data_IF_398074083574
#
_entry.id   IF_398074083574
#
_cell.length_a   1.000
_cell.length_b   1.000
_cell.length_c   1.000
_cell.angle_alpha   90.00
_cell.angle_beta   90.00
_cell.angle_gamma   90.00
#
_symmetry.space_group_name_H-M   'P 1'
#
loop_
_entity.id
_entity.type
_entity.pdbx_description
1 polymer ?
#
# COMPACT_ATOMS: atom_id res chain seq x y z
N UNK A 1 9.99 -14.99 -9.83
CA UNK A 1 9.01 -14.73 -10.02
C UNK A 1 7.98 -13.56 -9.47
N UNK A 2 7.43 -12.73 -9.71
CA UNK A 2 6.52 -11.88 -9.97
C UNK A 2 5.81 -11.80 -8.84
N UNK A 3 5.87 -10.57 -7.76
CA UNK A 3 5.37 -10.58 -6.57
C UNK A 3 3.84 -10.58 -6.57
N UNK A 4 3.23 -9.93 -7.03
CA UNK A 4 1.77 -10.42 -7.40
C UNK A 4 1.31 -11.78 -7.95
N UNK A 5 1.95 -12.89 -8.39
CA UNK A 5 1.84 -13.82 -8.70
C UNK A 5 2.35 -14.74 -7.45
N UNK A 6 3.29 -14.02 -6.94
CA UNK A 6 3.48 -15.35 -5.30
C UNK A 6 2.39 -14.83 -4.57
N UNK A 7 2.09 -13.85 -4.23
CA UNK A 7 1.20 -13.18 -3.17
C UNK A 7 -0.17 -13.18 -3.63
N UNK A 8 -0.45 -12.97 -4.77
CA UNK A 8 -2.11 -12.78 -5.36
C UNK A 8 -2.75 -11.75 -4.54
N UNK A 9 -3.86 -12.09 -4.18
CA UNK A 9 -4.89 -11.13 -3.29
C UNK A 9 -4.53 -10.82 -2.13
N UNK A 10 -3.43 -11.19 -1.41
CA UNK A 10 -2.87 -11.11 -0.45
C UNK A 10 -2.50 -9.12 -0.40
N UNK A 11 -1.42 -9.11 -1.70
CA UNK A 11 -1.07 -8.00 -2.23
C UNK A 11 -1.87 -6.68 -2.83
N UNK A 12 -3.10 -7.02 -3.18
CA UNK A 12 -4.15 -6.37 -3.75
C UNK A 12 -4.86 -5.92 -1.96
N UNK A 13 -5.12 -7.06 -0.79
CA UNK A 13 -5.97 -5.92 0.09
C UNK A 13 -4.96 -5.58 0.87
N UNK A 14 -3.47 -6.26 0.90
CA UNK A 14 -2.22 -5.26 1.60
C UNK A 14 -2.24 -3.80 1.22
N UNK A 15 -2.58 -3.50 0.20
CA UNK A 15 -2.42 -2.62 -0.64
C UNK A 15 -3.68 -1.82 -0.22
N UNK A 16 -4.92 -1.97 -0.10
CA UNK A 16 -6.29 -1.57 -0.36
C UNK A 16 -6.38 -1.15 1.23
N UNK A 17 -5.65 -1.81 2.06
CA UNK A 17 -5.74 -1.62 3.80
C UNK A 17 -4.39 -0.11 3.49
N UNK A 18 -3.54 -0.36 2.72
CA UNK A 18 -2.81 0.69 2.86
C UNK A 18 -3.32 2.27 2.83
N UNK A 19 -4.25 2.29 1.54
CA UNK A 19 -4.69 3.61 1.39
C UNK A 19 -5.93 3.76 2.29
N UNK A 20 -6.39 2.99 3.05
CA UNK A 20 -7.49 2.95 4.10
C UNK A 20 -6.72 3.81 4.99
N UNK A 21 -5.50 3.42 5.56
CA UNK A 21 -5.04 4.42 6.72
C UNK A 21 -4.58 5.20 5.87
N UNK A 22 -3.37 5.57 4.94
CA UNK A 22 -3.70 7.11 4.26
C UNK A 22 -4.54 7.88 4.45
N UNK A 23 -6.06 7.33 4.13
CA UNK A 23 -7.18 8.22 4.16
C UNK A 23 -7.85 8.69 5.50
N UNK A 24 -7.26 7.93 6.50
CA UNK A 24 -7.44 7.66 7.82
C UNK A 24 -6.61 8.40 8.47
N UNK A 25 -5.20 8.78 8.09
CA UNK A 25 -3.98 9.59 8.37
C UNK A 25 -4.34 11.35 8.06
N UNK A 26 -4.83 11.32 6.35
CA UNK A 26 -5.25 12.41 5.94
C UNK A 26 -6.20 13.14 7.03
N UNK A 27 -7.45 12.66 7.00
CA UNK A 27 -8.68 12.93 7.55
C UNK A 27 -8.42 13.39 9.46
N UNK A 28 -7.45 12.57 10.39
CA UNK A 28 -6.90 12.66 11.20
C UNK A 28 -6.06 13.79 11.64
N UNK A 29 -5.36 14.13 10.51
CA UNK A 29 -4.48 15.18 10.36
C UNK A 29 -4.91 16.80 10.64
N UNK A 30 -5.09 17.23 12.51
CA UNK A 30 -5.35 18.57 12.70
C UNK A 30 -4.33 19.68 12.87
N UNK A 31 -2.99 19.14 13.20
CA UNK A 31 -1.94 19.92 13.02
C UNK A 31 -1.02 20.31 11.44
N UNK A 32 -0.58 21.14 10.85
CA UNK A 32 0.44 21.20 10.00
C UNK A 32 1.58 20.28 9.91
N UNK A 33 1.71 19.92 11.23
CA UNK A 33 3.06 18.67 11.27
C UNK A 33 2.43 17.26 11.04
N UNK A 34 1.72 17.24 11.39
CA UNK A 34 0.58 15.44 10.99
C UNK A 34 0.45 15.63 9.48
N UNK A 35 -0.15 16.90 8.66
CA UNK A 35 -0.71 16.46 7.73
C UNK A 35 0.54 16.71 6.62
N UNK A 36 2.17 17.57 6.87
CA UNK A 36 3.18 17.01 6.33
C UNK A 36 3.52 15.72 6.41
N UNK A 37 3.04 15.15 7.48
CA UNK A 37 3.22 13.28 7.70
C UNK A 37 2.76 12.58 7.21
N UNK A 38 1.32 12.86 6.89
CA UNK A 38 0.32 12.12 6.30
C UNK A 38 0.65 12.16 4.68
N UNK A 39 0.72 13.39 4.09
CA UNK A 39 1.47 13.83 2.68
C UNK A 39 2.65 12.49 2.52
N UNK A 40 3.56 12.96 3.34
CA UNK A 40 5.22 12.21 3.00
C UNK A 40 4.45 10.17 3.29
N UNK A 41 3.75 10.42 4.12
CA UNK A 41 3.07 8.79 4.18
C UNK A 41 2.51 8.67 2.79
N UNK A 42 1.37 8.80 2.14
CA UNK A 42 0.70 9.12 0.83
C UNK A 42 1.79 8.58 -0.41
N UNK A 43 2.96 10.01 -0.07
CA UNK A 43 4.03 9.63 -1.36
C UNK A 43 4.41 8.66 -1.06
N UNK A 44 4.96 8.06 -0.30
CA UNK A 44 5.65 6.56 -0.05
C UNK A 44 5.02 5.55 -0.45
N UNK A 45 3.60 5.48 0.09
CA UNK A 45 2.34 4.25 -0.36
C UNK A 45 2.71 4.34 -1.68
N UNK A 46 2.16 5.28 -2.93
CA UNK A 46 2.07 5.56 -3.96
C UNK A 46 3.39 5.23 -4.80
N UNK A 47 4.48 5.48 -4.27
CA UNK A 47 5.90 5.32 -4.75
C UNK A 47 6.11 3.42 -4.67
N UNK A 48 5.42 2.99 -3.55
CA UNK A 48 5.56 1.48 -3.54
C UNK A 48 4.42 1.22 -4.90
N UNK A 49 3.26 1.47 -4.42
CA UNK A 49 2.45 1.10 -5.37
C UNK A 49 2.71 1.10 -7.06
N UNK A 50 2.99 2.01 -7.31
CA UNK A 50 3.87 2.31 -8.51
C UNK A 50 5.05 1.17 -8.89
N UNK A 51 5.81 0.81 -7.65
CA UNK A 51 7.15 -0.04 -8.23
C UNK A 51 6.94 -1.71 -8.10
N UNK A 52 5.20 -1.46 -7.71
CA UNK A 52 4.73 -2.74 -7.75
C UNK A 52 3.50 -3.39 -8.56
N UNK A 53 3.06 -2.17 -9.52
CA UNK A 53 2.24 -1.90 -11.07
C UNK A 53 2.88 -2.97 -11.64
N UNK A 54 3.92 -3.39 -12.13
CA UNK A 54 4.51 -4.09 -13.43
C UNK A 54 4.15 -5.62 -12.73
N UNK A 55 4.30 -6.07 -12.29
CA UNK A 55 3.56 -6.91 -11.63
C UNK A 55 2.10 -7.60 -11.75
N UNK A 56 1.03 -6.71 -11.38
CA UNK A 56 0.18 -7.00 -11.10
C UNK A 56 -0.28 -7.63 -12.48
N UNK A 57 -0.94 -8.87 -12.49
CA UNK A 57 -1.99 -9.64 -13.24
C UNK A 57 -2.50 -8.67 -14.82
N UNK A 58 -3.31 -8.10 -14.59
CA UNK A 58 -4.04 -7.53 -15.46
C UNK A 58 -3.67 -6.31 -15.84
N UNK A 59 -3.50 -5.96 -16.87
CA UNK A 59 -3.34 -4.77 -17.69
C UNK A 59 -3.33 -3.24 -17.49
N UNK A 60 -5.13 -3.23 -17.08
CA UNK A 60 -5.50 -2.17 -16.42
C UNK A 60 -5.06 -1.57 -15.26
N UNK A 61 -4.69 -3.00 -13.99
CA UNK A 61 -4.52 -2.47 -12.75
C UNK A 61 -2.71 -1.97 -13.09
N UNK A 62 -1.83 -2.31 -13.55
CA UNK A 62 -0.78 -2.11 -14.03
C UNK A 62 -0.46 -0.79 -14.74
N UNK A 63 -1.82 -0.02 -15.81
CA UNK A 63 -1.95 1.29 -16.19
C UNK A 63 -2.10 2.29 -14.94
N UNK A 64 -3.04 1.90 -14.43
CA UNK A 64 -3.68 2.64 -13.26
C UNK A 64 -2.87 2.86 -12.66
N UNK A 65 -2.14 1.89 -11.66
CA UNK A 65 -1.12 1.90 -10.82
C UNK A 65 0.06 3.25 -11.23
N UNK A 66 0.51 2.98 -12.45
CA UNK A 66 1.53 3.82 -12.78
C UNK A 66 1.00 5.05 -12.89
N UNK A 67 0.35 5.34 -13.46
CA UNK A 67 -0.71 6.76 -13.92
C UNK A 67 -0.63 7.28 -12.27
N UNK A 68 -1.73 6.68 -11.52
CA UNK A 68 -1.62 6.69 -10.16
C UNK A 68 -0.45 7.24 -9.01
N UNK A 69 0.36 6.44 -9.57
CA UNK A 69 1.59 7.30 -9.31
C UNK A 69 2.33 7.87 -9.44
N UNK A 70 2.58 8.31 -10.66
CA UNK A 70 3.07 9.32 -11.21
C UNK A 70 2.01 10.81 -11.11
N UNK A 71 0.97 10.88 -11.13
CA UNK A 71 0.08 12.14 -10.51
C UNK A 71 0.12 12.77 -9.34
N UNK A 72 -0.11 11.46 -7.99
CA UNK A 72 -0.15 11.91 -6.85
C UNK A 72 0.66 13.40 -6.19
N UNK A 73 1.63 13.28 -7.01
CA UNK A 73 2.73 14.22 -6.38
C UNK A 73 2.28 15.58 -6.66
N UNK A 74 0.99 16.13 -7.41
CA UNK A 74 0.59 17.34 -7.78
C UNK A 74 -0.79 17.23 -6.83
N UNK A 75 -0.90 16.39 -6.20
CA UNK A 75 -2.74 16.12 -6.02
C UNK A 75 -2.72 17.19 -4.30
N UNK A 76 -3.66 18.13 -4.41
CA UNK A 76 -4.12 18.70 -3.08
C UNK A 76 -4.25 17.03 -2.47
N UNK A 77 -4.74 17.27 -0.97
CA UNK A 77 -5.11 16.63 -0.10
C UNK A 77 -6.32 15.86 0.17
N UNK A 78 -7.40 16.67 -0.28
CA UNK A 78 -8.48 15.98 -0.68
C UNK A 78 -8.29 15.01 -2.17
N UNK A 79 -8.40 15.60 -3.00
CA UNK A 79 -7.95 14.82 -4.46
C UNK A 79 -7.28 13.49 -4.11
N UNK A 80 -6.03 13.33 -3.08
CA UNK A 80 -4.92 12.36 -3.07
C UNK A 80 -5.96 11.06 -2.09
N UNK A 81 -6.63 11.66 -1.01
CA UNK A 81 -8.16 10.74 -0.50
C UNK A 81 -8.86 10.55 -0.97
N UNK A 82 -9.21 11.30 -2.42
CA UNK A 82 -9.98 10.35 -3.15
C UNK A 82 -9.52 9.49 -4.09
N UNK A 83 -8.57 9.57 -4.60
CA UNK A 83 -7.89 8.62 -5.39
C UNK A 83 -7.36 7.26 -4.54
N UNK A 84 -7.14 7.45 -3.57
CA UNK A 84 -6.63 6.49 -2.45
C UNK A 84 -8.09 5.93 -2.20
N UNK A 85 -9.17 6.67 -2.02
CA UNK A 85 -10.38 5.70 -1.78
C UNK A 85 -10.80 4.98 -2.71
N UNK A 86 -10.84 5.55 -4.02
CA UNK A 86 -11.24 4.43 -5.60
C UNK A 86 -10.08 3.54 -5.42
N UNK A 87 -8.87 3.51 -5.59
CA UNK A 87 -8.06 2.19 -5.38
C UNK A 87 -8.30 1.19 -4.27
N UNK A 88 -8.83 1.62 -2.98
CA UNK A 88 -8.97 0.99 -2.04
C UNK A 88 -10.30 0.18 -2.15
N UNK A 89 -11.18 0.74 -2.62
CA UNK A 89 -12.51 -0.06 -3.17
C UNK A 89 -12.16 -1.09 -4.31
N UNK A 90 -11.31 -0.70 -5.04
CA UNK A 90 -10.93 -1.66 -6.93
C UNK A 90 -10.45 -2.72 -6.17
N UNK A 91 -9.36 -2.24 -5.54
CA UNK A 91 -8.48 -3.40 -5.30
C UNK A 91 -9.22 -4.21 -3.74
N UNK A 92 -10.12 -4.04 -2.65
CA UNK A 92 -10.52 -4.43 -2.09
C UNK A 92 -12.02 -5.13 -2.33
N UNK A 93 -12.12 -4.61 -3.81
CA UNK A 93 -13.57 -5.41 -4.87
C UNK A 93 -13.07 -6.34 -5.11
N UNK A 94 -11.93 -6.67 -5.52
CA UNK A 94 -11.07 -7.61 -5.88
C UNK A 94 -10.64 -8.45 -5.13
N UNK A 95 -10.60 -8.26 -3.81
CA UNK A 95 -9.30 -9.31 -2.58
C UNK A 95 -10.80 -9.47 -2.26
N UNK A 96 -12.23 -9.58 -2.31
CA UNK A 96 -13.29 -10.45 -1.54
C UNK A 96 -12.81 -11.64 -1.14
N UNK A 97 -11.97 -11.26 0.08
CA UNK A 97 -11.94 -12.59 1.48
C UNK A 97 -11.16 -13.69 0.61
N UNK A 98 -10.08 -14.02 1.27
CA UNK A 98 -9.77 -15.14 1.18
C UNK A 98 -8.53 -15.37 2.35
N UNK A 99 -9.00 -14.73 3.58
CA UNK A 99 -8.22 -14.36 5.11
C UNK A 99 -6.88 -13.52 4.97
N UNK A 100 -6.42 -13.08 4.03
CA UNK A 100 -5.60 -12.41 3.73
C UNK A 100 -5.59 -11.35 4.69
N UNK A 101 -6.55 -9.94 5.17
CA UNK A 101 -6.64 -9.16 6.33
C UNK A 101 -6.28 -10.22 7.43
N UNK A 102 -6.74 -11.33 7.80
CA UNK A 102 -6.61 -11.87 8.54
C UNK A 102 -5.13 -12.17 9.35
N UNK A 103 -4.70 -12.59 7.64
CA UNK A 103 -2.82 -12.74 8.04
C UNK A 103 -1.97 -11.52 7.81
N UNK A 104 -2.49 -10.98 7.46
CA UNK A 104 -1.81 -9.51 8.12
C UNK A 104 -2.54 -8.84 9.38
N UNK A 105 -3.41 -9.00 9.86
CA UNK A 105 -3.41 -8.90 11.28
C UNK A 105 -2.63 -9.94 12.09
N UNK A 106 -2.44 -10.63 11.64
CA UNK A 106 -1.89 -12.35 12.83
C UNK A 106 -0.31 -11.38 12.38
N UNK A 107 0.15 -11.61 11.74
CA UNK A 107 1.65 -11.06 10.81
C UNK A 107 1.87 -9.21 11.85
N UNK A 108 1.48 -8.79 11.82
CA UNK A 108 1.29 -7.55 12.66
C UNK A 108 1.51 -7.65 14.39
N UNK A 109 0.45 -8.36 14.62
CA UNK A 109 0.68 -8.90 16.12
C UNK A 109 1.51 -9.45 16.67
N UNK A 110 2.63 -10.65 15.65
CA UNK A 110 3.73 -10.79 15.96
C UNK A 110 4.91 -10.25 15.76
N UNK A 111 4.90 -8.91 14.67
CA UNK A 111 5.13 -7.89 14.50
C UNK A 111 5.45 -6.75 15.87
N UNK A 112 4.65 -6.95 16.45
CA UNK A 112 4.40 -5.88 17.08
C UNK A 112 4.96 -6.46 18.91
N UNK A 113 5.19 -8.20 18.62
CA UNK A 113 5.79 -8.39 19.93
C UNK A 113 7.28 -8.12 19.92
N UNK A 114 7.49 -7.78 18.82
CA UNK A 114 9.26 -7.74 17.97
C UNK A 114 9.35 -5.88 18.71
N UNK A 115 8.85 -5.61 18.12
CA UNK A 115 8.13 -3.77 18.26
C UNK A 115 7.38 -3.24 18.16
N UNK A 116 7.11 -2.61 20.24
CA UNK A 116 6.01 -2.90 20.79
C UNK A 116 5.64 -1.69 20.15
N UNK A 117 6.41 -0.01 19.96
CA UNK A 117 5.92 0.82 18.67
C UNK A 117 5.89 1.10 17.58
N UNK A 118 6.00 -0.21 17.02
CA UNK A 118 5.61 0.11 15.74
C UNK A 118 4.19 0.85 15.51
N UNK A 119 4.06 1.29 14.10
CA UNK A 119 2.98 1.94 13.72
C UNK A 119 2.64 0.97 12.80
N UNK A 120 1.17 0.85 12.68
CA UNK A 120 0.87 -0.14 11.64
C UNK A 120 0.79 -0.02 9.90
N UNK A 121 0.74 1.69 9.87
CA UNK A 121 0.64 1.72 8.90
C UNK A 121 1.91 1.85 8.16
N UNK A 122 3.03 2.09 8.83
CA UNK A 122 4.42 2.24 8.53
C UNK A 122 5.19 0.76 8.15
N UNK A 123 4.71 0.06 9.16
CA UNK A 123 4.98 -1.52 9.24
C UNK A 123 4.48 -2.35 7.93
N UNK A 124 3.37 -1.74 7.73
CA UNK A 124 2.41 -2.54 6.19
C UNK A 124 3.41 -1.97 5.08
N UNK A 125 3.17 -1.16 5.18
CA UNK A 125 4.08 -0.12 3.91
C UNK A 125 5.75 -1.10 3.93
N UNK A 126 6.39 -0.89 4.45
CA UNK A 126 7.79 -1.08 4.69
C UNK A 126 7.93 -2.71 4.71
N UNK A 127 6.85 -3.68 4.53
CA UNK A 127 6.67 -4.52 4.39
C UNK A 127 6.37 -5.04 2.78
N UNK A 128 5.37 -3.99 2.40
CA UNK A 128 4.99 -3.94 1.02
C UNK A 128 6.71 -3.56 0.18
N UNK A 129 7.43 -2.75 0.52
CA UNK A 129 8.67 -2.74 -0.10
C UNK A 129 9.37 -4.09 0.46
N UNK A 130 9.79 -4.65 1.23
CA UNK A 130 10.24 -5.97 1.19
C UNK A 130 9.67 -7.02 0.61
N UNK A 131 8.67 -7.03 -0.15
CA UNK A 131 8.00 -7.83 -1.39
C UNK A 131 8.93 -7.21 -2.77
N UNK A 132 9.15 -5.90 -2.53
CA UNK A 132 10.37 -5.86 -4.03
C UNK A 132 11.52 -6.23 -4.24
N UNK A 133 12.06 -6.03 -2.72
CA UNK A 133 13.29 -6.26 -2.26
C UNK A 133 13.58 -7.73 -2.46
N UNK A 134 12.61 -9.02 -2.31
CA UNK A 134 12.43 -10.32 -2.36
C UNK A 134 12.63 -10.58 -4.37
N UNK A 135 11.78 -9.41 -4.86
CA UNK A 135 11.87 -9.57 -6.58
C UNK A 135 13.30 -9.62 -6.79
N UNK A 136 13.92 -8.84 -6.67
CA UNK A 136 15.55 -8.26 -7.09
C UNK A 136 16.02 -9.15 -7.02
N UNK A 137 16.29 -9.70 -5.68
CA UNK A 137 17.11 -10.77 -4.94
C UNK A 137 16.73 -12.37 -5.70
N UNK A 138 15.79 -12.60 -6.36
CA UNK A 138 15.30 -13.66 -7.14
C UNK A 138 15.96 -13.86 -8.32
N UNK A 139 16.26 -11.50 -9.10
CA UNK A 139 17.01 -12.43 -10.56
C UNK A 139 18.17 -11.97 -10.50
N UNK A 140 19.13 -12.06 -9.48
CA UNK A 140 20.15 -11.78 -9.55
C UNK A 140 20.92 -13.03 -9.15
N UNK A 141 20.50 -13.68 -8.91
CA UNK A 141 21.01 -15.05 -8.29
C UNK A 141 20.51 -16.68 -9.98
#
# INVERSE_FOLDING_TARGET
MAAWIQQGFRLDMALAVAFEVAILRMNRADSQAERGAAIRFNHRLWRVAGQLAPTAPLAEDRNGLVDAAATVHGLTQDDAAALNARFARVLAGRAATQGALRQILADWRNARTIAPEAEFGDWLVTRLEGFMAQQYSAWAA
#
